data_IF_474669309235
#
_entry.id   IF_474669309235
#
_cell.length_a   1.000
_cell.length_b   1.000
_cell.length_c   1.000
_cell.angle_alpha   90.00
_cell.angle_beta   90.00
_cell.angle_gamma   90.00
#
_symmetry.space_group_name_H-M   'P 1'
#
loop_
_entity.id
_entity.type
_entity.pdbx_description
1 polymer ?
#
# COMPACT_ATOMS: atom_id res chain seq x y z
N UNK A 1 -19.23 13.28 -3.38
CA UNK A 1 -20.33 12.67 -3.18
C UNK A 1 -20.82 12.00 -1.90
N UNK A 2 -21.50 11.77 -1.13
CA UNK A 2 -22.04 11.91 0.41
C UNK A 2 -21.23 10.57 0.80
N UNK A 3 -20.83 10.71 2.42
CA UNK A 3 -20.45 9.65 2.82
C UNK A 3 -21.53 8.48 3.10
N UNK A 4 -22.91 8.76 3.10
CA UNK A 4 -23.98 7.44 2.98
C UNK A 4 -23.72 6.88 1.74
N UNK A 5 -23.78 7.20 0.98
CA UNK A 5 -23.90 6.91 -0.64
C UNK A 5 -22.47 5.95 -1.05
N UNK A 6 -21.33 6.23 -0.35
CA UNK A 6 -20.10 5.78 -0.62
C UNK A 6 -20.22 4.44 0.34
N UNK A 7 -20.79 4.30 1.41
CA UNK A 7 -21.53 3.18 2.95
C UNK A 7 -22.22 2.28 1.91
N UNK A 8 -23.54 2.79 1.30
CA UNK A 8 -24.79 2.13 0.37
C UNK A 8 -23.75 1.06 -1.07
N UNK A 9 -22.91 2.02 -1.26
CA UNK A 9 -22.64 1.32 -2.61
C UNK A 9 -21.11 0.17 -2.26
N UNK A 10 -21.00 0.22 -1.44
CA UNK A 10 -19.57 -0.59 -0.86
C UNK A 10 -20.10 -1.72 0.06
N UNK A 11 -20.10 -2.83 -0.09
CA UNK A 11 -20.65 -3.88 0.96
C UNK A 11 -19.45 -3.83 1.88
N UNK A 12 -20.14 -4.85 3.24
CA UNK A 12 -18.83 -4.26 4.40
C UNK A 12 -17.90 -5.32 4.07
N UNK A 13 -17.70 -6.55 3.43
CA UNK A 13 -16.68 -7.54 3.11
C UNK A 13 -16.17 -7.07 1.86
N UNK A 14 -16.49 -6.12 1.04
CA UNK A 14 -15.77 -5.25 -0.21
C UNK A 14 -14.69 -4.49 0.55
N UNK A 15 -15.22 -3.61 1.95
CA UNK A 15 -14.47 -2.69 2.15
C UNK A 15 -12.79 -2.95 2.80
N UNK A 16 -12.33 -3.69 2.08
CA UNK A 16 -10.93 -3.61 2.68
C UNK A 16 -9.72 -2.57 2.15
N UNK A 17 -8.93 -2.30 3.07
CA UNK A 17 -7.82 -0.87 2.51
C UNK A 17 -6.98 -1.15 1.78
N UNK A 18 -6.87 -0.72 0.82
CA UNK A 18 -5.97 -1.00 -0.01
C UNK A 18 -4.21 -0.57 0.41
N UNK A 19 -4.45 -0.21 1.68
CA UNK A 19 -3.23 0.27 2.06
C UNK A 19 -2.02 -1.22 2.24
N UNK A 20 -0.99 -1.15 1.95
CA UNK A 20 -0.34 -2.54 2.06
C UNK A 20 0.13 -2.77 3.56
N UNK A 21 0.26 -1.89 4.50
CA UNK A 21 0.51 -1.95 5.62
C UNK A 21 -0.96 -2.18 6.58
N UNK A 22 -2.29 -2.13 5.92
CA UNK A 22 -3.33 -2.20 7.10
C UNK A 22 -3.61 -3.74 6.64
N UNK A 23 -4.20 -3.35 4.76
CA UNK A 23 -5.37 -4.47 4.50
C UNK A 23 -6.29 -5.31 5.11
N UNK A 24 -7.35 -4.54 6.37
CA UNK A 24 -8.28 -4.53 7.11
C UNK A 24 -9.04 -3.65 6.67
N UNK A 25 -10.64 -5.12 6.92
CA UNK A 25 -12.24 -4.13 6.66
C UNK A 25 -12.02 -2.47 7.34
N UNK A 26 -12.52 -1.80 6.06
CA UNK A 26 -12.80 -0.37 6.54
C UNK A 26 -14.59 -0.15 7.10
N UNK A 27 -14.84 -0.27 8.53
CA UNK A 27 -15.91 -0.04 9.25
C UNK A 27 -16.53 1.04 8.89
N UNK A 28 -15.19 2.38 8.70
CA UNK A 28 -15.97 3.78 9.05
C UNK A 28 -14.73 4.77 8.29
N UNK A 29 -15.10 5.73 8.30
CA UNK A 29 -14.06 7.26 7.47
C UNK A 29 -13.16 6.03 6.34
N UNK A 30 -14.10 6.15 5.29
CA UNK A 30 -13.85 5.22 4.13
C UNK A 30 -12.94 6.78 3.00
N UNK A 31 -12.14 6.66 2.65
CA UNK A 31 -11.68 7.31 1.85
C UNK A 31 -11.30 6.84 0.07
N UNK A 32 -11.08 7.82 -0.79
CA UNK A 32 -10.68 7.26 -1.95
C UNK A 32 -9.43 8.09 -2.27
N UNK A 33 -8.38 7.27 -2.77
CA UNK A 33 -7.57 7.72 -3.70
C UNK A 33 -8.24 8.06 -5.12
N UNK A 34 -7.40 8.81 -6.50
CA UNK A 34 -7.52 9.13 -7.56
C UNK A 34 -7.71 8.30 -8.77
N UNK A 35 -7.74 7.05 -8.23
CA UNK A 35 -7.98 5.64 -9.12
C UNK A 35 -9.23 4.76 -8.34
N UNK A 36 -9.71 5.18 -7.38
CA UNK A 36 -10.84 5.58 -6.71
C UNK A 36 -10.73 4.14 -5.76
N UNK A 37 -9.04 3.22 -5.28
CA UNK A 37 -9.03 2.54 -4.17
C UNK A 37 -9.77 2.82 -3.29
N UNK A 38 -9.72 2.30 -2.29
CA UNK A 38 -10.38 2.96 -1.08
C UNK A 38 -9.84 2.56 0.18
N UNK A 39 -9.53 3.54 1.14
CA UNK A 39 -8.75 3.38 2.04
C UNK A 39 -9.35 3.58 3.35
N UNK A 40 -8.71 3.27 4.87
CA UNK A 40 -9.53 3.88 6.34
C UNK A 40 -8.97 5.84 5.85
N UNK A 41 -8.91 7.01 6.27
CA UNK A 41 -9.12 8.43 5.85
C UNK A 41 -7.35 8.07 6.08
N UNK A 42 -6.77 7.67 7.60
CA UNK A 42 -5.69 7.99 7.78
C UNK A 42 -4.54 6.95 7.22
N UNK A 43 -4.96 5.77 6.67
CA UNK A 43 -4.07 4.78 6.28
C UNK A 43 -3.81 5.83 4.45
N UNK A 44 -4.75 6.53 4.04
CA UNK A 44 -4.49 7.27 2.82
C UNK A 44 -3.41 8.41 3.05
N UNK A 45 -3.71 9.07 4.27
CA UNK A 45 -2.74 9.77 4.32
C UNK A 45 -0.80 9.31 4.31
N UNK A 46 -1.11 8.34 5.14
CA UNK A 46 0.35 7.85 5.29
C UNK A 46 0.62 7.11 4.43
N UNK A 47 0.02 6.49 3.12
CA UNK A 47 0.08 6.61 1.97
C UNK A 47 0.68 7.61 1.01
N UNK A 48 0.33 8.70 1.42
CA UNK A 48 0.51 9.67 0.66
C UNK A 48 1.64 10.00 1.09
N UNK A 49 2.09 10.10 2.28
CA UNK A 49 3.42 10.28 2.87
C UNK A 49 4.70 9.55 2.52
N UNK A 50 4.37 8.26 2.54
CA UNK A 50 5.22 7.25 2.05
C UNK A 50 5.73 7.49 0.72
N UNK A 51 6.99 7.73 0.51
CA UNK A 51 7.68 7.78 -0.77
C UNK A 51 8.31 6.57 -1.32
N UNK A 52 8.65 5.91 -2.45
CA UNK A 52 9.43 5.14 -2.53
C UNK A 52 10.21 5.52 -4.08
N UNK A 53 11.43 5.01 -4.04
CA UNK A 53 11.89 5.08 -5.06
C UNK A 53 12.11 4.08 -6.12
N UNK A 54 12.03 3.28 -7.01
CA UNK A 54 12.39 1.73 -7.83
C UNK A 54 13.66 2.07 -8.18
N UNK A 55 15.11 1.35 -8.12
CA UNK A 55 16.46 0.92 -8.17
C UNK A 55 16.48 0.73 -9.78
N UNK A 56 15.52 -0.20 -10.82
CA UNK A 56 15.77 -0.82 -11.45
C UNK A 56 15.36 0.62 -12.61
N UNK A 57 13.98 1.06 -12.64
CA UNK A 57 13.91 1.99 -13.65
C UNK A 57 13.75 3.71 -12.66
N UNK A 58 13.97 3.98 -11.51
CA UNK A 58 14.13 5.11 -11.59
C UNK A 58 13.05 5.94 -11.00
N UNK A 59 12.08 5.88 -11.45
CA UNK A 59 10.70 6.20 -11.00
C UNK A 59 10.47 6.14 -9.16
N UNK A 60 10.00 7.46 -9.26
CA UNK A 60 9.50 7.68 -7.96
C UNK A 60 8.09 8.08 -7.44
N UNK A 61 7.69 7.18 -6.86
CA UNK A 61 5.87 7.18 -6.19
C UNK A 61 5.45 7.17 -4.95
N UNK A 62 4.79 7.45 -4.15
CA UNK A 62 4.26 7.27 -2.96
C UNK A 62 3.05 5.94 -3.55
N UNK A 63 3.05 5.36 -1.58
CA UNK A 63 2.14 3.91 -1.73
C UNK A 63 1.08 4.10 -1.98
N UNK A 64 0.49 5.22 -2.39
CA UNK A 64 -1.02 4.89 -3.06
C UNK A 64 -0.99 4.38 -4.38
N UNK A 65 0.36 4.99 -4.96
CA UNK A 65 0.65 4.69 -6.48
C UNK A 65 1.32 3.69 -6.76
N UNK A 66 1.36 2.84 -5.55
CA UNK A 66 2.26 1.33 -5.77
C UNK A 66 1.73 0.20 -6.61
N UNK A 67 2.16 -0.99 -7.20
CA UNK A 67 1.30 -2.11 -7.42
C UNK A 67 1.64 -2.90 -6.49
N UNK A 68 0.82 -3.99 -6.38
CA UNK A 68 0.88 -4.74 -5.13
C UNK A 68 0.78 -6.48 -5.90
N UNK A 69 1.44 -6.90 -5.40
CA UNK A 69 1.27 -8.65 -5.62
C UNK A 69 1.59 -9.37 -4.83
N UNK A 70 1.14 -10.49 -4.49
CA UNK A 70 0.21 -11.87 -3.28
C UNK A 70 1.21 -12.54 -3.85
N UNK A 71 2.58 -12.41 -2.97
CA UNK A 71 3.45 -13.40 -2.65
C UNK A 71 2.99 -14.66 -1.44
N UNK A 72 3.23 -15.96 -1.81
CA UNK A 72 3.22 -16.71 -0.74
C UNK A 72 4.26 -16.86 0.22
N UNK A 73 4.49 -16.87 1.34
CA UNK A 73 5.39 -17.23 2.10
C UNK A 73 5.20 -18.34 2.62
N UNK A 74 5.88 -19.20 2.82
CA UNK A 74 6.07 -20.07 3.73
C UNK A 74 6.94 -19.84 5.36
N UNK A 75 6.44 -19.95 6.06
CA UNK A 75 7.04 -20.15 7.49
C UNK A 75 6.66 -21.69 8.34
N UNK A 76 7.63 -21.85 8.11
CA UNK A 76 7.47 -23.41 9.13
C UNK A 76 6.30 -24.51 9.35
N UNK A 77 5.38 -24.12 8.79
CA UNK A 77 4.29 -24.84 8.48
C UNK A 77 2.76 -24.14 8.59
N UNK A 78 3.35 -22.82 8.10
CA UNK A 78 1.75 -21.95 7.49
C UNK A 78 1.76 -21.87 6.50
N UNK A 79 0.98 -21.52 5.53
CA UNK A 79 1.34 -20.45 4.24
C UNK A 79 0.22 -19.79 4.07
N UNK A 80 1.18 -18.45 4.67
CA UNK A 80 0.94 -16.74 4.13
C UNK A 80 0.82 -16.00 3.43
N UNK A 81 -0.24 -16.07 3.07
CA UNK A 81 -0.46 -14.72 1.71
C UNK A 81 -0.17 -13.28 2.24
N UNK A 82 1.26 -12.39 1.99
CA UNK A 82 1.39 -11.39 1.97
C UNK A 82 1.46 -10.59 0.73
N UNK A 83 0.86 -9.26 0.87
CA UNK A 83 1.23 -8.35 -0.18
C UNK A 83 2.47 -7.55 -0.27
N UNK A 84 3.11 -7.94 -1.32
CA UNK A 84 4.33 -6.81 -1.04
C UNK A 84 4.09 -5.87 -2.23
N UNK A 85 5.20 -5.22 -2.62
CA UNK A 85 4.97 -3.16 -3.61
C UNK A 85 5.64 -4.06 -4.25
N UNK A 86 5.29 -3.39 -5.47
CA UNK A 86 6.22 -3.48 -6.82
C UNK A 86 6.00 -2.20 -7.25
N UNK A 87 7.16 -1.86 -7.98
CA UNK A 87 6.90 -0.23 -9.04
C UNK A 87 5.80 -0.28 -9.93
N UNK A 88 5.06 0.54 -9.97
CA UNK A 88 3.82 0.72 -10.91
C UNK A 88 4.26 0.73 -12.63
N UNK A 89 5.82 1.29 -12.66
CA UNK A 89 6.22 1.35 -14.30
C UNK A 89 6.81 0.02 -14.57
N UNK A 90 7.44 -0.66 -14.15
CA UNK A 90 8.66 -1.71 -14.59
C UNK A 90 8.45 -3.00 -13.84
N UNK A 91 7.20 -2.48 -13.12
CA UNK A 91 6.98 -4.36 -11.67
C UNK A 91 8.16 -4.69 -10.85
N UNK A 92 9.65 -4.60 -10.67
CA UNK A 92 10.48 -4.54 -9.86
C UNK A 92 10.25 -4.38 -8.63
N UNK A 93 10.74 -5.13 -7.78
CA UNK A 93 10.83 -5.25 -6.20
C UNK A 93 11.95 -4.12 -5.80
N UNK A 94 12.40 -3.82 -6.68
CA UNK A 94 13.79 -3.65 -6.26
C UNK A 94 13.54 -1.83 -5.80
N UNK A 95 12.98 -2.00 -4.42
CA UNK A 95 12.70 -0.60 -4.18
C UNK A 95 13.40 0.18 -2.95
N UNK A 96 13.36 1.32 -2.67
CA UNK A 96 14.00 2.00 -2.04
C UNK A 96 12.83 2.87 -1.20
N UNK A 97 12.11 2.56 0.05
CA UNK A 97 11.61 3.88 0.86
C UNK A 97 12.95 4.70 1.20
N UNK A 98 12.21 6.21 0.45
CA UNK A 98 12.45 7.75 1.13
C UNK A 98 12.02 8.22 2.00
N UNK A 99 12.91 8.05 2.99
CA UNK A 99 12.55 8.65 4.44
C UNK A 99 12.15 10.49 4.00
N UNK A 100 11.34 10.97 4.95
CA UNK A 100 10.61 12.12 4.79
C UNK A 100 11.71 12.78 5.92
N UNK A 101 12.55 12.62 6.55
CA UNK A 101 13.78 12.89 7.02
C UNK A 101 14.75 12.17 6.64
N UNK A 102 15.85 13.11 5.95
CA UNK A 102 16.71 12.48 5.05
C UNK A 102 18.11 11.84 6.72
N UNK A 103 17.81 10.10 6.81
CA UNK A 103 18.09 9.41 7.89
C UNK A 103 19.00 8.72 7.47
N UNK A 104 20.67 8.74 6.92
CA UNK A 104 20.94 7.69 6.75
C UNK A 104 20.83 6.52 6.77
N UNK A 105 21.48 5.47 5.67
CA UNK A 105 22.05 3.80 6.33
C UNK A 105 21.50 3.34 7.31
N UNK A 106 20.39 2.36 6.89
CA UNK A 106 20.94 0.81 7.69
C UNK A 106 21.25 0.04 6.69
N UNK A 107 22.45 -0.45 6.74
CA UNK A 107 22.88 -2.22 6.31
C UNK A 107 22.41 -3.22 6.76
N UNK A 108 21.96 -3.67 6.19
CA UNK A 108 21.29 -5.07 6.57
C UNK A 108 21.90 -5.66 5.49
N UNK A 109 23.55 -6.15 6.36
CA UNK A 109 24.16 -7.28 5.79
C UNK A 109 23.53 -8.75 6.23
N UNK A 110 23.17 -9.74 5.37
CA UNK A 110 22.87 -10.80 5.36
C UNK A 110 24.62 -11.55 5.71
#
# INVERSE_FOLDING_TARGET
MSLRILYRRIPRDKRICNYYGCQRRILRNIDRDKEGRIYHHGCLMAAQDEHFRCLDCYRTFDATEGSFETVQVQRQDEFREKLIMICPNCGSHNLKRLSPFGGSNSHVQV
#
